data_IF_085778155496
#
_entry.id   IF_085778155496
#
_cell.length_a   1.000
_cell.length_b   1.000
_cell.length_c   1.000
_cell.angle_alpha   90.00
_cell.angle_beta   90.00
_cell.angle_gamma   90.00
#
_symmetry.space_group_name_H-M   'P 1'
#
loop_
_entity.id
_entity.type
_entity.pdbx_description
1 polymer ?
#
# COMPACT_ATOMS: atom_id res chain seq x y z
N UNK A 1 -9.32 -68.41 63.16
CA UNK A 1 -9.02 -66.86 63.46
C UNK A 1 -8.09 -66.66 64.29
N UNK A 2 -7.19 -66.37 63.94
CA UNK A 2 -5.58 -65.42 64.41
C UNK A 2 -6.32 -64.18 65.30
N UNK A 3 -5.92 -64.30 66.88
CA UNK A 3 -5.90 -63.10 67.52
C UNK A 3 -5.18 -62.34 67.07
N UNK A 4 -5.73 -60.59 66.87
CA UNK A 4 -5.15 -59.61 66.57
C UNK A 4 -4.78 -58.95 68.13
N UNK A 5 -3.55 -59.34 68.38
CA UNK A 5 -2.81 -58.46 69.83
C UNK A 5 -3.32 -56.82 69.66
N UNK A 6 -3.12 -56.34 71.00
CA UNK A 6 -3.43 -55.25 71.06
C UNK A 6 -2.10 -54.30 70.59
N UNK A 7 -1.04 -54.96 70.51
CA UNK A 7 0.52 -54.27 70.35
C UNK A 7 0.19 -53.94 68.97
N UNK A 8 -0.62 -55.38 68.32
CA UNK A 8 -0.54 -55.50 66.30
C UNK A 8 -1.21 -54.13 65.96
N UNK A 9 -2.37 -53.98 66.50
CA UNK A 9 -3.40 -52.81 66.53
C UNK A 9 -2.21 -51.40 66.59
N UNK A 10 -1.61 -51.66 67.37
CA UNK A 10 -0.94 -50.08 67.63
C UNK A 10 0.61 -49.87 66.57
N UNK A 11 0.73 -51.26 66.73
CA UNK A 11 1.78 -50.67 64.97
C UNK A 11 1.24 -50.41 64.35
N UNK A 12 0.22 -51.34 63.73
CA UNK A 12 -0.78 -50.47 62.44
C UNK A 12 -1.07 -49.17 62.44
N UNK A 13 -1.49 -48.85 63.23
CA UNK A 13 -1.92 -47.29 63.24
C UNK A 13 -0.82 -46.55 63.60
N UNK A 14 0.42 -46.98 64.10
CA UNK A 14 1.50 -45.94 64.20
C UNK A 14 1.96 -45.67 62.30
N UNK A 15 1.86 -47.20 62.01
CA UNK A 15 2.26 -47.52 60.14
C UNK A 15 1.22 -46.39 59.47
N UNK A 16 0.02 -46.78 59.61
CA UNK A 16 -1.20 -45.95 58.68
C UNK A 16 -0.72 -44.24 59.05
N UNK A 17 -0.36 -43.82 60.31
CA UNK A 17 -0.43 -42.71 60.73
C UNK A 17 0.65 -42.02 60.21
N UNK A 18 1.66 -41.97 60.13
CA UNK A 18 3.00 -42.04 59.06
C UNK A 18 2.70 -42.12 57.64
N UNK A 19 2.18 -42.90 57.18
CA UNK A 19 1.35 -42.73 55.95
C UNK A 19 0.75 -41.55 55.71
N UNK A 20 0.36 -41.53 56.41
CA UNK A 20 -0.75 -40.58 56.33
C UNK A 20 -0.41 -39.03 56.03
N UNK A 21 1.02 -39.09 56.89
CA UNK A 21 1.78 -37.93 57.15
C UNK A 21 2.48 -37.47 55.59
N UNK A 22 3.20 -38.81 55.13
CA UNK A 22 3.37 -38.64 53.98
C UNK A 22 2.90 -38.66 52.91
N UNK A 23 1.68 -39.20 52.64
CA UNK A 23 0.54 -38.66 51.62
C UNK A 23 0.20 -37.28 51.44
N UNK A 24 -0.04 -36.43 52.99
CA UNK A 24 -0.20 -35.32 53.10
C UNK A 24 0.89 -34.46 52.57
N UNK A 25 2.32 -34.56 53.42
CA UNK A 25 3.59 -34.03 52.49
C UNK A 25 3.22 -33.82 51.00
N UNK A 26 3.36 -35.00 50.49
CA UNK A 26 3.29 -35.56 48.59
C UNK A 26 2.31 -34.55 48.19
N UNK A 27 0.93 -34.62 48.74
CA UNK A 27 -0.50 -33.87 48.38
C UNK A 27 0.00 -32.08 48.42
N UNK A 28 0.53 -31.74 49.14
CA UNK A 28 1.17 -30.28 49.19
C UNK A 28 2.20 -29.79 48.49
N UNK A 29 2.78 -31.38 48.46
CA UNK A 29 4.16 -30.58 47.14
C UNK A 29 3.56 -30.65 45.46
N UNK A 30 2.63 -31.72 45.44
CA UNK A 30 1.57 -31.66 44.01
C UNK A 30 0.96 -30.30 43.59
N UNK A 31 0.19 -29.76 44.56
CA UNK A 31 -0.46 -28.95 44.83
C UNK A 31 0.90 -27.24 44.99
N UNK A 32 1.59 -27.63 45.20
CA UNK A 32 2.73 -26.30 45.19
C UNK A 32 2.87 -26.27 43.67
N UNK A 33 3.28 -27.66 42.83
CA UNK A 33 3.89 -27.43 41.81
C UNK A 33 2.33 -26.91 40.58
N UNK A 34 1.15 -27.76 40.70
CA UNK A 34 0.09 -27.08 39.89
C UNK A 34 -0.21 -25.76 40.03
N UNK A 35 -0.25 -25.27 41.43
CA UNK A 35 0.19 -23.91 41.33
C UNK A 35 1.06 -22.94 40.39
N UNK A 36 2.01 -23.71 40.52
CA UNK A 36 3.33 -22.94 39.64
C UNK A 36 2.78 -22.91 38.45
N UNK A 37 2.28 -24.15 37.79
CA UNK A 37 2.65 -24.56 36.23
C UNK A 37 1.09 -23.65 35.80
N UNK A 38 0.10 -23.24 36.57
CA UNK A 38 -0.94 -22.53 36.52
C UNK A 38 -0.91 -21.11 36.01
N UNK A 39 0.40 -20.21 37.36
CA UNK A 39 0.65 -18.86 36.79
C UNK A 39 1.25 -18.95 35.47
N UNK A 40 2.88 -19.79 35.76
CA UNK A 40 3.25 -19.57 34.15
C UNK A 40 2.05 -20.14 33.02
N UNK A 41 1.72 -20.48 33.05
CA UNK A 41 0.70 -20.84 31.59
C UNK A 41 -0.14 -19.60 31.78
N UNK A 42 -0.61 -18.96 32.48
CA UNK A 42 -1.29 -16.68 32.49
C UNK A 42 -0.13 -16.21 31.65
N UNK A 43 1.32 -16.19 32.69
CA UNK A 43 2.38 -15.45 32.00
C UNK A 43 2.87 -15.63 30.61
N UNK A 44 2.48 -17.11 29.88
CA UNK A 44 2.72 -17.09 28.59
C UNK A 44 1.32 -17.05 27.56
N UNK A 45 0.49 -16.60 28.49
CA UNK A 45 -0.44 -16.61 27.45
C UNK A 45 -0.48 -14.96 27.70
N UNK A 46 -0.47 -14.38 28.25
CA UNK A 46 -0.36 -12.72 28.35
C UNK A 46 1.00 -12.31 27.13
N UNK A 47 1.50 -13.15 27.22
CA UNK A 47 3.04 -12.74 25.87
C UNK A 47 2.87 -13.43 25.34
N UNK A 48 1.69 -14.15 24.72
CA UNK A 48 2.04 -14.81 23.27
C UNK A 48 0.39 -13.66 22.43
N UNK A 49 -0.16 -13.33 23.53
CA UNK A 49 -1.05 -12.24 22.85
C UNK A 49 -0.62 -10.94 22.73
N UNK A 50 0.71 -10.40 23.16
CA UNK A 50 1.25 -9.23 23.22
C UNK A 50 2.39 -9.41 21.74
N UNK A 51 2.68 -10.59 21.68
CA UNK A 51 3.68 -10.18 20.74
C UNK A 51 2.66 -11.10 19.22
N UNK A 52 1.39 -11.49 19.73
CA UNK A 52 0.71 -11.42 18.25
C UNK A 52 -0.15 -9.83 17.82
N UNK A 53 -0.05 -9.20 18.91
CA UNK A 53 -0.33 -7.51 18.68
C UNK A 53 0.94 -6.94 17.95
N UNK A 54 1.92 -7.12 18.75
CA UNK A 54 3.17 -6.79 17.68
C UNK A 54 3.36 -7.38 16.44
N UNK A 55 3.22 -8.32 16.17
CA UNK A 55 3.04 -8.89 14.86
C UNK A 55 2.09 -8.33 14.03
N UNK A 56 0.95 -8.20 14.32
CA UNK A 56 -0.05 -7.38 13.59
C UNK A 56 0.42 -6.09 13.37
N UNK A 57 1.15 -5.28 14.10
CA UNK A 57 1.45 -3.85 13.92
C UNK A 57 2.32 -4.03 13.15
N UNK A 58 3.96 -5.01 13.12
CA UNK A 58 4.68 -4.71 12.12
C UNK A 58 4.41 -5.27 10.75
N UNK A 59 3.35 -6.22 10.88
CA UNK A 59 2.81 -6.55 9.26
C UNK A 59 2.22 -5.15 8.77
N UNK A 60 1.46 -4.57 9.43
CA UNK A 60 1.06 -3.16 9.00
C UNK A 60 1.73 -1.93 8.39
N UNK A 61 2.70 -2.28 9.54
CA UNK A 61 3.65 -1.01 8.75
C UNK A 61 4.73 -1.49 8.15
N UNK A 62 5.00 -3.14 7.87
CA UNK A 62 5.92 -3.31 6.86
C UNK A 62 5.21 -3.08 5.50
N UNK A 63 3.53 -3.14 5.68
CA UNK A 63 3.07 -2.68 4.23
C UNK A 63 2.67 -1.46 4.22
N UNK A 64 2.44 -0.57 5.19
CA UNK A 64 2.43 0.79 4.85
C UNK A 64 3.87 1.12 3.96
N UNK A 65 5.27 0.89 4.12
CA UNK A 65 6.40 0.78 3.77
C UNK A 65 6.66 0.25 2.59
N UNK A 66 6.46 -0.91 2.53
CA UNK A 66 6.65 -1.65 0.96
C UNK A 66 5.65 -1.57 0.11
N UNK A 67 4.45 -1.09 0.15
CA UNK A 67 3.54 -1.11 -0.62
C UNK A 67 2.76 0.36 -0.79
N UNK A 68 2.20 0.37 0.26
CA UNK A 68 1.21 1.92 0.52
C UNK A 68 1.93 3.62 0.16
N UNK A 69 3.61 3.18 0.82
CA UNK A 69 3.94 4.18 0.26
C UNK A 69 4.63 4.90 -1.31
N UNK A 70 5.26 3.61 -1.86
CA UNK A 70 5.18 4.08 -3.09
C UNK A 70 4.68 4.11 -3.97
N UNK A 71 2.92 3.27 -4.04
CA UNK A 71 2.20 3.34 -4.73
C UNK A 71 1.17 4.72 -4.59
N UNK A 72 1.63 5.61 -3.23
CA UNK A 72 1.10 6.78 -2.55
C UNK A 72 1.61 7.76 -3.57
N UNK A 73 2.92 7.72 -3.83
CA UNK A 73 4.11 8.40 -4.49
C UNK A 73 3.71 8.92 -5.89
N UNK A 74 3.82 7.09 -6.32
CA UNK A 74 2.95 7.13 -8.07
C UNK A 74 1.89 7.90 -8.27
N UNK A 75 0.69 7.93 -7.32
CA UNK A 75 -0.17 8.62 -7.30
C UNK A 75 -0.15 10.10 -7.27
N UNK A 76 0.49 10.74 -6.52
CA UNK A 76 0.49 11.64 -5.86
C UNK A 76 1.52 12.27 -6.84
N UNK A 77 2.41 11.88 -8.03
CA UNK A 77 3.14 12.65 -8.79
C UNK A 77 2.46 12.44 -9.64
N UNK A 78 1.59 11.82 -10.34
CA UNK A 78 0.52 11.16 -11.13
C UNK A 78 -0.76 12.68 -10.84
N UNK A 79 -1.10 12.74 -10.38
CA UNK A 79 -2.55 13.56 -10.17
C UNK A 79 -2.01 15.05 -8.81
N UNK A 80 -2.63 15.97 -8.44
CA UNK A 80 -3.02 16.92 -7.64
C UNK A 80 -3.67 16.75 -6.60
N UNK A 81 -4.52 15.75 -6.99
CA UNK A 81 -5.40 14.98 -6.07
C UNK A 81 -4.87 13.33 -5.97
N UNK A 82 -3.99 13.22 -5.68
CA UNK A 82 -3.47 11.62 -6.18
C UNK A 82 -4.17 10.94 -4.84
N UNK A 83 -4.51 10.80 -3.52
CA UNK A 83 -5.37 10.09 -3.03
C UNK A 83 -6.68 9.62 -3.25
N UNK A 84 -7.76 10.56 -4.09
CA UNK A 84 -9.08 10.73 -4.42
C UNK A 84 -8.58 10.14 -5.42
N UNK A 85 -7.51 10.37 -6.70
CA UNK A 85 -7.48 9.35 -7.75
C UNK A 85 -6.90 8.01 -7.72
N UNK A 86 -5.93 8.07 -6.62
CA UNK A 86 -5.62 6.44 -6.06
C UNK A 86 -7.41 5.64 -5.99
N UNK A 87 -8.03 5.90 -4.86
CA UNK A 87 -9.11 5.54 -4.68
C UNK A 87 -10.26 5.10 -6.00
N UNK A 88 -10.21 6.23 -6.61
CA UNK A 88 -10.79 6.12 -7.87
C UNK A 88 -10.49 5.26 -8.57
N UNK A 89 -9.36 5.02 -8.98
CA UNK A 89 -8.30 4.11 -9.97
C UNK A 89 -8.75 2.60 -9.35
N UNK A 90 -8.43 2.57 -8.11
CA UNK A 90 -8.44 1.24 -7.26
C UNK A 90 -10.08 1.01 -7.48
N UNK A 91 -11.44 1.46 -7.66
CA UNK A 91 -12.15 0.76 -8.76
C UNK A 91 -12.85 0.47 -9.75
N UNK A 92 -11.30 0.32 -10.52
CA UNK A 92 -11.38 -0.23 -11.78
C UNK A 92 -10.30 -0.86 -12.02
N UNK A 93 -9.57 -0.97 -11.10
CA UNK A 93 -8.39 -2.01 -11.14
C UNK A 93 -7.86 -2.05 -9.98
N UNK A 94 -6.97 -3.43 -9.89
CA UNK A 94 -6.31 -4.11 -8.89
C UNK A 94 -4.55 -3.75 -8.80
N UNK A 95 -3.59 -3.33 -8.06
CA UNK A 95 -2.32 -2.87 -7.94
C UNK A 95 -2.01 -4.35 -7.27
N UNK A 96 -0.97 -5.11 -7.65
CA UNK A 96 -0.26 -5.81 -7.67
C UNK A 96 1.27 -5.69 -7.07
N UNK A 97 1.90 -6.16 -6.32
CA UNK A 97 3.57 -6.09 -5.96
C UNK A 97 4.40 -7.21 -6.24
N UNK A 98 5.12 -7.21 -7.34
CA UNK A 98 6.22 -8.36 -7.82
C UNK A 98 7.09 -8.89 -6.74
N UNK A 99 7.06 -10.19 -6.37
CA UNK A 99 7.72 -10.62 -5.10
C UNK A 99 9.23 -11.11 -5.66
N UNK A 100 9.71 -10.44 -6.72
CA UNK A 100 10.94 -10.26 -7.15
C UNK A 100 11.74 -8.83 -7.39
N UNK A 101 10.99 -8.05 -8.01
CA UNK A 101 11.41 -6.85 -8.97
C UNK A 101 11.00 -5.66 -7.52
N UNK A 102 9.96 -5.84 -7.35
CA UNK A 102 9.47 -4.85 -5.97
C UNK A 102 8.78 -3.98 -6.88
N UNK A 103 8.40 -4.48 -7.99
CA UNK A 103 7.60 -3.00 -9.16
C UNK A 103 6.25 -3.43 -9.00
N UNK A 104 5.37 -2.72 -9.69
CA UNK A 104 4.03 -2.59 -9.01
C UNK A 104 3.31 -2.81 -10.16
N UNK A 105 2.51 -4.07 -10.75
CA UNK A 105 1.82 -4.40 -11.77
C UNK A 105 0.16 -4.11 -11.97
N UNK A 106 -0.62 -2.79 -13.36
CA UNK A 106 -2.14 -2.47 -13.02
C UNK A 106 -2.32 -4.22 -13.22
N UNK A 107 -3.42 -4.74 -12.74
CA UNK A 107 -4.82 -5.36 -13.40
C UNK A 107 -6.07 -5.25 -12.92
N UNK A 108 -6.63 -5.76 -13.87
CA UNK A 108 -8.33 -5.37 -13.72
C UNK A 108 -8.83 -5.62 -12.50
N UNK A 109 -10.05 -5.72 -12.28
CA UNK A 109 -10.90 -5.68 -11.16
C UNK A 109 -10.67 -7.44 -10.63
N UNK A 110 -10.36 -8.53 -11.21
CA UNK A 110 -10.94 -9.91 -11.51
C UNK A 110 -9.23 -10.32 -11.49
N UNK A 111 -8.48 -9.46 -11.32
CA UNK A 111 -7.06 -9.87 -10.95
C UNK A 111 -6.14 -10.46 -12.48
N UNK A 112 -6.18 -10.40 -13.28
CA UNK A 112 -5.66 -10.80 -14.74
C UNK A 112 -5.06 -9.26 -14.99
N UNK A 113 -3.62 -9.66 -15.39
CA UNK A 113 -2.37 -8.77 -15.94
C UNK A 113 -3.07 -8.01 -16.85
N UNK A 114 -3.35 -6.42 -17.03
CA UNK A 114 -3.15 -5.32 -18.13
C UNK A 114 -1.90 -5.52 -18.84
N UNK A 115 -2.18 -5.78 -19.95
CA UNK A 115 -0.58 -6.08 -21.30
C UNK A 115 -0.81 -4.47 -21.82
N UNK A 116 0.06 -4.16 -22.38
CA UNK A 116 0.30 -3.24 -23.69
C UNK A 116 1.19 -3.65 -24.54
N UNK A 117 0.97 -3.91 -26.05
CA UNK A 117 1.62 -3.55 -27.26
C UNK A 117 3.09 -3.25 -27.19
N UNK A 118 3.86 -3.71 -26.91
CA UNK A 118 5.28 -2.56 -27.30
C UNK A 118 6.33 -3.45 -28.75
N UNK A 119 6.76 -2.76 -29.48
CA UNK A 119 7.23 -2.66 -30.96
C UNK A 119 8.66 -3.35 -30.81
N UNK A 120 9.16 -4.02 -30.76
CA UNK A 120 10.13 -4.70 -30.69
C UNK A 120 11.05 -4.60 -31.55
N UNK A 121 10.83 -3.81 -32.41
CA UNK A 121 11.83 -3.34 -33.69
C UNK A 121 11.59 -4.13 -34.83
N UNK A 122 12.30 -5.13 -35.38
CA UNK A 122 12.01 -6.34 -36.42
C UNK A 122 11.05 -6.86 -36.06
N UNK A 123 11.43 -7.14 -34.46
CA UNK A 123 11.08 -8.62 -34.29
C UNK A 123 9.59 -9.17 -34.45
N UNK A 124 8.69 -7.51 -34.41
CA UNK A 124 7.24 -7.77 -34.44
C UNK A 124 6.74 -6.96 -32.73
N UNK A 125 5.84 -7.44 -32.54
CA UNK A 125 5.13 -6.77 -31.23
C UNK A 125 4.91 -7.56 -30.55
N UNK A 126 5.48 -7.27 -28.79
CA UNK A 126 5.24 -8.22 -27.81
C UNK A 126 4.44 -7.51 -26.85
N UNK A 127 3.86 -8.87 -26.34
CA UNK A 127 2.62 -8.21 -24.69
C UNK A 127 3.81 -8.15 -24.14
N UNK A 128 3.80 -7.08 -22.95
CA UNK A 128 4.10 -6.57 -21.85
C UNK A 128 3.19 -6.63 -20.92
N UNK A 129 3.33 -6.96 -19.44
CA UNK A 129 2.41 -6.32 -18.30
C UNK A 129 2.37 -4.58 -18.16
N UNK A 130 1.91 -4.22 -17.49
CA UNK A 130 1.49 -2.61 -17.59
C UNK A 130 2.14 -2.54 -15.91
N UNK A 131 3.14 -1.63 -15.90
CA UNK A 131 4.20 -1.27 -14.92
C UNK A 131 2.77 0.19 -14.16
N UNK A 132 2.91 0.29 -12.66
CA UNK A 132 2.46 1.50 -12.26
C UNK A 132 2.93 2.67 -12.36
N UNK A 133 3.46 2.93 -13.43
CA UNK A 133 3.84 4.01 -14.01
C UNK A 133 2.83 5.33 -14.56
N UNK A 134 3.49 6.42 -14.67
CA UNK A 134 2.54 7.69 -15.38
C UNK A 134 1.52 7.38 -16.16
N UNK A 135 3.04 7.03 -17.65
CA UNK A 135 2.30 6.47 -19.29
C UNK A 135 1.33 5.19 -18.88
N UNK A 136 1.86 4.35 -18.14
CA UNK A 136 0.85 3.15 -18.60
C UNK A 136 -0.38 3.74 -17.58
N UNK A 137 -0.28 4.35 -16.49
CA UNK A 137 -1.72 4.59 -15.82
C UNK A 137 -2.68 4.94 -16.97
N UNK A 138 -2.20 6.34 -17.55
CA UNK A 138 -2.85 7.04 -18.63
C UNK A 138 -3.17 6.19 -19.45
N UNK A 139 -2.18 5.23 -20.75
CA UNK A 139 -2.67 4.18 -21.32
C UNK A 139 -3.78 3.80 -21.29
N UNK A 140 -4.47 2.67 -20.02
CA UNK A 140 -4.89 2.12 -19.62
C UNK A 140 -6.39 3.01 -19.50
N UNK A 141 -6.01 4.32 -18.48
CA UNK A 141 -7.56 4.83 -18.71
C UNK A 141 -8.24 5.56 -20.52
N UNK A 142 -7.20 5.87 -20.56
CA UNK A 142 -7.97 6.19 -22.42
C UNK A 142 -8.12 4.84 -22.85
N UNK A 143 -7.44 4.01 -23.42
CA UNK A 143 -7.59 2.67 -23.61
C UNK A 143 -9.12 1.74 -22.83
N UNK A 144 -9.48 2.03 -21.96
CA UNK A 144 -10.61 1.53 -21.07
C UNK A 144 -11.66 2.80 -21.05
N UNK A 145 -11.69 3.76 -21.76
CA UNK A 145 -12.87 4.81 -22.08
C UNK A 145 -13.25 5.76 -20.53
N UNK A 146 -12.20 5.71 -19.98
CA UNK A 146 -12.70 5.84 -18.53
C UNK A 146 -12.76 7.53 -17.92
N UNK A 147 -13.35 8.25 -18.97
CA UNK A 147 -13.38 9.87 -18.56
C UNK A 147 -13.52 10.43 -17.35
N UNK A 148 -14.26 9.44 -16.49
CA UNK A 148 -14.17 9.87 -14.94
C UNK A 148 -12.65 10.33 -14.27
N UNK A 149 -11.91 9.49 -14.61
CA UNK A 149 -10.26 9.71 -14.43
C UNK A 149 -9.00 10.17 -15.22
N UNK A 150 -9.63 10.21 -16.59
CA UNK A 150 -8.85 11.35 -17.15
C UNK A 150 -9.10 12.96 -16.37
N UNK A 151 -10.29 13.52 -15.78
CA UNK A 151 -9.99 14.69 -15.05
C UNK A 151 -9.17 14.65 -14.11
N UNK A 152 -8.38 13.83 -13.41
CA UNK A 152 -7.54 13.62 -12.74
C UNK A 152 -6.25 13.27 -13.31
N UNK A 153 -5.90 13.20 -14.43
CA UNK A 153 -4.79 13.46 -15.02
C UNK A 153 -4.52 14.73 -15.33
N UNK A 154 -2.74 15.26 -15.75
CA UNK A 154 -2.35 16.45 -16.07
C UNK A 154 -2.56 16.85 -17.59
N UNK A 155 -3.45 17.57 -18.07
CA UNK A 155 -3.43 17.97 -19.68
C UNK A 155 -2.34 18.21 -20.11
N UNK A 156 -1.98 17.79 -21.14
CA UNK A 156 -0.53 17.73 -21.97
C UNK A 156 -0.44 19.43 -22.25
N UNK A 157 0.65 20.02 -21.57
CA UNK A 157 0.86 21.26 -22.05
C UNK A 157 1.44 21.57 -22.85
N UNK A 158 1.40 21.20 -24.35
CA UNK A 158 1.35 21.35 -25.37
C UNK A 158 0.84 20.85 -26.67
N UNK A 159 -0.06 21.68 -28.08
CA UNK A 159 0.15 23.21 -27.85
C UNK A 159 -0.83 23.95 -28.74
N UNK A 160 -0.91 25.65 -29.00
CA UNK A 160 -1.71 25.73 -29.78
C UNK A 160 -1.71 25.96 -31.17
N UNK A 161 -2.19 24.46 -31.84
CA UNK A 161 -2.44 24.17 -33.03
C UNK A 161 -4.02 24.09 -32.76
N UNK A 162 -5.09 24.99 -32.87
CA UNK A 162 -6.15 25.31 -33.74
C UNK A 162 -6.13 24.43 -34.22
N UNK A 163 -6.72 22.70 -34.52
CA UNK A 163 -7.35 22.14 -35.54
C UNK A 163 -8.12 23.15 -36.64
N UNK A 164 -7.96 23.34 -37.73
CA UNK A 164 -8.16 24.05 -38.82
C UNK A 164 -9.73 23.56 -39.67
N UNK A 165 -10.47 23.44 -38.48
CA UNK A 165 -12.11 23.10 -38.81
C UNK A 165 -12.78 24.36 -39.42
N UNK A 166 -13.24 23.60 -40.74
CA UNK A 166 -13.18 24.54 -41.71
C UNK A 166 -14.64 25.75 -41.78
N UNK A 167 -14.37 26.44 -40.69
CA UNK A 167 -15.21 27.15 -40.81
C UNK A 167 -14.88 28.73 -41.23
N UNK A 168 -15.36 29.20 -42.22
CA UNK A 168 -15.20 30.62 -43.11
C UNK A 168 -15.71 31.33 -42.26
N UNK A 169 -14.42 32.46 -41.66
CA UNK A 169 -14.37 34.12 -41.29
C UNK A 169 -13.69 34.32 -42.36
N UNK A 170 -14.09 35.28 -42.86
CA UNK A 170 -13.45 35.79 -43.80
C UNK A 170 -13.02 37.68 -43.04
N UNK A 171 -11.19 37.18 -42.73
CA UNK A 171 -10.60 38.34 -42.15
C UNK A 171 -10.28 39.50 -43.39
N UNK A 172 -10.48 40.77 -43.54
CA UNK A 172 -10.13 41.11 -44.34
C UNK A 172 -8.77 41.30 -45.06
N UNK A 173 -8.11 41.39 -45.86
CA UNK A 173 -7.12 42.08 -45.92
C UNK A 173 -6.30 43.09 -45.12
N UNK A 174 -4.72 42.84 -44.84
CA UNK A 174 -4.36 44.73 -43.92
C UNK A 174 -3.93 45.57 -45.68
N UNK A 175 -4.47 46.82 -45.68
CA UNK A 175 -4.58 47.75 -46.48
C UNK A 175 -3.16 48.12 -46.08
N UNK A 176 -2.40 48.43 -47.30
CA UNK A 176 -0.78 49.29 -47.40
C UNK A 176 -0.99 50.76 -47.45
N UNK A 177 -0.27 51.54 -47.19
CA UNK A 177 0.14 53.17 -47.47
C UNK A 177 -0.46 53.89 -47.06
N UNK A 178 0.72 55.11 -47.01
CA UNK A 178 0.53 56.30 -46.23
C UNK A 178 0.10 57.26 -46.51
N UNK A 179 0.02 58.77 -46.13
CA UNK A 179 1.17 59.86 -46.36
C UNK A 179 1.81 60.27 -45.28
N UNK A 180 2.97 61.12 -45.54
CA UNK A 180 4.32 62.28 -44.35
C UNK A 180 3.54 63.31 -44.18
N UNK A 181 4.92 63.83 -43.42
CA UNK A 181 5.08 64.86 -43.35
C UNK A 181 3.40 66.04 -41.57
N UNK A 182 3.99 66.84 -40.50
CA UNK A 182 5.28 67.20 -40.00
C UNK A 182 4.81 67.45 -38.48
N UNK A 183 5.48 68.12 -37.77
CA UNK A 183 6.96 68.81 -38.04
C UNK A 183 7.76 69.63 -36.46
N UNK A 184 9.19 69.39 -36.88
CA UNK A 184 9.67 70.49 -35.46
C UNK A 184 9.69 70.34 -34.52
N UNK A 185 10.88 70.50 -33.86
CA UNK A 185 11.68 71.24 -32.58
C UNK A 185 12.06 69.41 -31.68
N UNK A 186 12.96 69.42 -31.89
CA UNK A 186 14.30 69.16 -30.55
C UNK A 186 15.97 69.76 -30.22
N UNK A 187 16.33 70.61 -30.13
CA UNK A 187 17.61 71.13 -30.96
C UNK A 187 19.03 70.13 -30.33
N UNK A 188 20.00 70.35 -31.20
CA UNK A 188 21.07 69.76 -31.24
C UNK A 188 22.00 70.45 -30.31
N UNK A 189 23.12 69.77 -29.59
CA UNK A 189 23.99 69.71 -29.04
C UNK A 189 24.95 68.56 -28.86
N UNK A 190 26.23 68.37 -28.71
CA UNK A 190 26.86 69.20 -29.86
C UNK A 190 28.57 68.50 -29.17
N UNK A 191 28.93 67.71 -29.65
CA UNK A 191 30.57 66.69 -29.53
C UNK A 191 31.32 67.42 -29.66
N UNK A 192 32.61 68.02 -28.82
CA UNK A 192 34.33 67.84 -28.70
C UNK A 192 34.62 67.35 -27.74
#
# INVERSE_FOLDING_TARGET
MSEVTIEQLQADNESLTAELEKVKAKNAELLGKVKKAQQGSGEYSERLEALEAENQSLKSELRAFTFDAPVNAVFKEVSGAGSIFRESFEKHFSIIQDEYEGRFWIHDKDGNPIYKTVKQGKYGNKEEPRELTFNDIRDVIDERGLEELDFFLPKPKGGGALGNDGRHYSRPAPAADKPKEGSDNVPTFGMR
#
